data_IF_999370349987
#
_entry.id   IF_999370349987
#
_cell.length_a   1.000
_cell.length_b   1.000
_cell.length_c   1.000
_cell.angle_alpha   90.00
_cell.angle_beta   90.00
_cell.angle_gamma   90.00
#
_symmetry.space_group_name_H-M   'P 1'
#
loop_
_entity.id
_entity.type
_entity.pdbx_description
1 polymer ?
#
# COMPACT_ATOMS: atom_id res chain seq x y z
N UNK A 1 6.01 -5.21 22.62
CA UNK A 1 4.64 -5.95 21.81
C UNK A 1 4.78 -4.20 20.70
N UNK A 2 3.93 -3.24 21.11
CA UNK A 2 3.90 -1.65 20.34
C UNK A 2 4.79 -2.05 19.51
N UNK A 3 5.95 -1.59 19.24
CA UNK A 3 7.27 -2.07 18.90
C UNK A 3 7.24 -2.65 17.63
N UNK A 4 7.09 -3.95 17.77
CA UNK A 4 7.20 -5.03 17.37
C UNK A 4 6.22 -4.80 16.26
N UNK A 5 5.25 -4.45 16.13
CA UNK A 5 3.89 -4.30 15.35
C UNK A 5 3.66 -3.02 14.56
N UNK A 6 4.65 -2.32 14.79
CA UNK A 6 4.99 -0.94 14.21
C UNK A 6 5.61 -1.50 12.86
N UNK A 7 6.94 -2.00 13.41
CA UNK A 7 8.05 -2.46 12.05
C UNK A 7 7.70 -3.45 11.43
N UNK A 8 6.34 -4.23 11.91
CA UNK A 8 6.14 -5.52 10.92
C UNK A 8 4.93 -4.70 9.93
N UNK A 9 4.05 -3.77 9.89
CA UNK A 9 3.43 -3.11 9.68
C UNK A 9 4.52 -2.15 8.01
N UNK A 10 5.44 -1.47 8.84
CA UNK A 10 6.73 -0.90 7.78
C UNK A 10 6.82 -2.15 7.03
N UNK A 11 7.45 -3.19 7.28
CA UNK A 11 8.12 -4.38 6.46
C UNK A 11 6.91 -5.03 5.71
N UNK A 12 5.67 -5.07 5.56
CA UNK A 12 4.59 -5.05 5.05
C UNK A 12 4.22 -4.37 4.07
N UNK A 13 4.18 -3.30 4.42
CA UNK A 13 3.83 -1.80 3.67
C UNK A 13 4.91 -1.76 2.61
N UNK A 14 6.20 -1.71 3.27
CA UNK A 14 7.61 -1.72 2.00
C UNK A 14 7.90 -2.87 1.19
N UNK A 15 7.89 -3.96 1.84
CA UNK A 15 8.08 -5.01 0.55
C UNK A 15 7.22 -5.70 -0.02
N UNK A 16 5.76 -5.11 0.10
CA UNK A 16 5.02 -5.85 -0.65
C UNK A 16 4.01 -4.32 -1.22
N UNK A 17 4.54 -3.68 -1.08
CA UNK A 17 3.83 -2.28 -1.68
C UNK A 17 2.11 -2.30 -0.97
N UNK A 18 1.62 -2.95 0.27
CA UNK A 18 0.28 -2.42 0.31
C UNK A 18 -0.30 -1.21 0.98
N UNK A 19 -1.69 -1.70 0.70
CA UNK A 19 -1.99 -0.14 1.33
C UNK A 19 -2.53 -0.65 2.58
N UNK A 20 -2.44 0.57 3.50
CA UNK A 20 -2.89 0.45 5.01
C UNK A 20 -3.52 -0.57 5.10
N UNK A 21 -5.08 -0.75 4.42
CA UNK A 21 -6.12 -1.74 4.69
C UNK A 21 -5.42 -3.08 4.48
N UNK A 22 -4.63 -3.63 3.40
CA UNK A 22 -4.13 -4.41 3.25
C UNK A 22 -2.84 -4.60 4.20
N UNK A 23 -2.49 -3.85 4.90
CA UNK A 23 -1.14 -4.05 5.61
C UNK A 23 -2.04 -4.38 7.21
N UNK A 24 -3.37 -3.57 7.58
CA UNK A 24 -3.76 -4.49 8.39
C UNK A 24 -4.36 -5.61 8.71
N UNK A 25 -5.06 -5.81 7.32
CA UNK A 25 -5.11 -7.53 7.05
C UNK A 25 -4.36 -7.96 7.47
N UNK A 26 -3.22 -8.10 6.84
CA UNK A 26 -1.94 -8.90 7.01
C UNK A 26 -1.31 -9.25 8.55
N UNK A 27 -1.22 -7.80 8.69
CA UNK A 27 -0.74 -8.17 10.35
C UNK A 27 -1.81 -9.10 11.20
N UNK A 28 -2.92 -8.89 11.16
CA UNK A 28 -3.70 -9.90 11.81
C UNK A 28 -3.61 -11.16 11.32
N UNK A 29 -3.15 -11.44 10.53
CA UNK A 29 -3.48 -13.06 9.50
C UNK A 29 -2.62 -13.89 9.68
N UNK A 30 -0.95 -13.31 9.66
CA UNK A 30 0.47 -13.57 10.06
C UNK A 30 0.81 -13.98 11.14
N UNK A 31 0.79 -12.53 11.67
CA UNK A 31 1.41 -12.42 12.95
C UNK A 31 0.10 -12.68 13.96
N UNK A 32 -1.58 -12.72 14.20
CA UNK A 32 -2.19 -12.66 14.92
C UNK A 32 -2.38 -11.78 15.81
N UNK A 33 -2.19 -10.72 15.15
CA UNK A 33 -2.51 -9.18 16.16
C UNK A 33 -3.80 -8.99 16.25
N UNK A 34 -4.14 -8.71 17.53
CA UNK A 34 -5.83 -7.52 17.49
C UNK A 34 -6.08 -6.83 16.28
N UNK A 35 -7.65 -7.02 15.97
CA UNK A 35 -7.62 -5.37 14.86
C UNK A 35 -7.09 -4.36 15.85
N UNK A 36 -7.20 -4.19 16.83
CA UNK A 36 -7.11 -2.93 17.66
C UNK A 36 -5.25 -2.97 17.14
N UNK A 37 -4.57 -3.94 17.59
CA UNK A 37 -3.52 -3.72 17.51
C UNK A 37 -2.39 -3.19 15.84
N UNK A 38 -3.26 -3.78 15.23
CA UNK A 38 -3.02 -3.88 13.26
C UNK A 38 -3.06 -2.57 13.28
N UNK A 39 -4.43 -1.97 13.42
CA UNK A 39 -4.73 -0.63 13.38
C UNK A 39 -4.12 0.76 14.12
N UNK A 40 -3.46 0.01 15.15
CA UNK A 40 -2.66 0.88 16.18
C UNK A 40 -1.25 0.83 15.30
N UNK A 41 -0.71 -0.01 14.96
CA UNK A 41 0.60 -0.75 14.37
C UNK A 41 0.43 0.69 12.88
N UNK A 42 -0.27 0.39 11.64
CA UNK A 42 -0.53 1.22 10.79
C UNK A 42 -0.89 2.26 10.94
N UNK A 43 -1.85 2.98 11.71
CA UNK A 43 -1.71 4.84 11.99
C UNK A 43 -0.06 5.12 12.93
N UNK A 44 0.59 4.28 13.87
CA UNK A 44 1.37 5.14 14.28
C UNK A 44 2.95 4.57 13.87
N UNK A 45 3.02 4.02 12.80
CA UNK A 45 4.42 3.52 11.96
C UNK A 45 4.87 4.50 11.40
N UNK A 46 4.40 5.62 11.16
CA UNK A 46 4.81 6.67 10.35
C UNK A 46 5.24 6.00 8.83
N UNK A 47 4.32 5.42 8.21
CA UNK A 47 4.32 4.87 7.20
C UNK A 47 3.88 6.23 6.06
N UNK A 48 4.73 6.34 4.96
CA UNK A 48 4.28 7.23 3.69
C UNK A 48 3.17 6.56 2.77
N UNK A 49 2.00 6.03 3.21
CA UNK A 49 1.23 5.69 2.22
C UNK A 49 1.44 6.03 0.54
N UNK A 50 1.41 7.32 0.47
CA UNK A 50 1.67 8.23 -1.02
C UNK A 50 2.68 7.25 -1.50
N UNK A 51 3.94 7.07 -1.24
CA UNK A 51 5.16 6.44 -1.42
C UNK A 51 5.00 4.99 -2.07
N UNK A 52 4.27 4.56 -0.50
CA UNK A 52 3.58 3.08 -1.07
C UNK A 52 3.03 2.89 -2.02
N UNK A 53 1.80 3.87 -2.39
CA UNK A 53 0.86 3.85 -3.67
C UNK A 53 1.64 3.96 -4.84
N UNK A 54 2.52 4.82 -4.71
CA UNK A 54 3.44 5.33 -6.13
C UNK A 54 4.33 4.20 -6.34
N UNK A 55 4.83 3.46 -5.09
CA UNK A 55 6.01 1.95 -5.88
C UNK A 55 4.71 0.90 -6.52
N UNK A 56 3.45 0.79 -5.66
CA UNK A 56 2.94 -0.48 -6.56
C UNK A 56 2.54 0.22 -7.97
N UNK A 57 2.01 1.54 -7.79
CA UNK A 57 1.80 2.04 -9.33
C UNK A 57 2.46 1.83 -10.66
N UNK A 58 4.02 1.71 -9.68
CA UNK A 58 5.26 1.73 -10.81
C UNK A 58 5.45 0.16 -10.84
N UNK A 59 4.75 -1.02 -10.30
CA UNK A 59 5.13 -2.28 -10.14
C UNK A 59 3.90 -2.76 -11.60
N UNK A 60 2.54 -2.00 -10.94
CA UNK A 60 1.44 -2.03 -11.80
C UNK A 60 1.70 -2.14 -13.13
N UNK A 61 2.64 -0.78 -13.90
CA UNK A 61 2.89 -0.02 -15.16
C UNK A 61 3.67 -1.46 -15.57
N UNK A 62 4.63 -1.36 -14.68
CA UNK A 62 5.89 -2.56 -15.30
C UNK A 62 5.21 -3.94 -16.01
N UNK A 63 4.39 -4.02 -15.67
CA UNK A 63 3.76 -5.63 -15.47
C UNK A 63 2.79 -5.46 -16.67
N UNK A 64 2.64 -4.31 -16.85
CA UNK A 64 1.29 -4.14 -18.40
C UNK A 64 1.97 -4.62 -19.50
N UNK A 65 0.58 -4.79 -20.55
CA UNK A 65 1.35 -5.46 -21.54
C UNK A 65 1.62 -4.33 -22.56
N UNK A 66 1.32 -3.39 -22.50
CA UNK A 66 1.38 -2.17 -23.25
C UNK A 66 1.24 -0.72 -22.53
N UNK A 67 2.09 0.62 -22.85
CA UNK A 67 1.94 1.72 -21.93
C UNK A 67 1.47 2.82 -22.19
N UNK A 68 0.20 2.66 -22.86
CA UNK A 68 -0.92 2.94 -23.36
C UNK A 68 -2.30 2.90 -22.30
N UNK A 69 -2.29 1.72 -22.44
CA UNK A 69 -3.05 0.95 -21.54
C UNK A 69 -2.95 0.78 -20.07
N UNK A 70 -1.80 1.21 -19.80
CA UNK A 70 -1.04 1.00 -18.42
C UNK A 70 -1.85 2.06 -17.30
N UNK A 71 -2.45 3.11 -17.90
CA UNK A 71 -2.51 4.14 -17.13
C UNK A 71 -4.33 4.04 -16.17
N UNK A 72 -5.11 3.73 -16.87
CA UNK A 72 -6.52 3.18 -16.58
C UNK A 72 -6.34 2.31 -15.48
N UNK A 73 -5.61 1.06 -15.97
CA UNK A 73 -5.33 -0.34 -15.27
C UNK A 73 -4.58 0.01 -14.17
N UNK A 74 -3.73 1.06 -14.16
CA UNK A 74 -2.91 1.44 -12.79
C UNK A 74 -3.85 2.02 -11.50
N UNK A 75 -4.72 3.07 -12.06
CA UNK A 75 -5.76 3.58 -10.98
C UNK A 75 -6.59 2.62 -10.93
N UNK A 76 -7.23 1.90 -11.47
CA UNK A 76 -8.45 0.78 -11.33
C UNK A 76 -7.47 -0.61 -10.10
N UNK A 77 -6.59 -1.13 -10.52
CA UNK A 77 -5.86 -1.73 -9.62
C UNK A 77 -5.45 -1.38 -8.42
N UNK A 78 -5.02 0.29 -8.28
CA UNK A 78 -4.58 0.63 -7.12
C UNK A 78 -6.26 0.58 -5.90
N UNK A 79 -6.98 0.72 -6.55
CA UNK A 79 -8.56 1.09 -5.80
C UNK A 79 -8.81 -0.24 -5.57
N UNK A 80 -8.92 -1.25 -6.41
CA UNK A 80 -9.00 -2.68 -6.03
C UNK A 80 -8.06 -3.42 -5.22
N UNK A 81 -7.00 -2.99 -4.58
CA UNK A 81 -6.00 -2.64 -3.64
C UNK A 81 -6.32 -1.64 -2.80
N UNK A 82 -7.55 -1.17 -2.53
CA UNK A 82 -8.25 -0.47 -1.25
C UNK A 82 -7.02 0.36 -0.92
N UNK A 83 -6.34 1.09 -1.87
CA UNK A 83 -5.31 2.77 -1.42
C UNK A 83 -6.71 3.84 -1.57
N UNK A 84 -6.41 4.71 -0.48
CA UNK A 84 -7.14 5.53 -0.59
C UNK A 84 -6.80 6.90 -1.80
N UNK A 85 -8.24 7.36 -1.95
CA UNK A 85 -8.46 8.20 -3.12
C UNK A 85 -7.51 9.30 -3.23
N UNK A 86 -6.24 10.10 -2.26
CA UNK A 86 -5.24 10.75 -1.98
C UNK A 86 -4.25 10.45 -2.48
N UNK A 87 -4.01 8.96 -2.32
CA UNK A 87 -3.15 7.79 -2.25
C UNK A 87 -2.91 7.68 -3.95
N UNK A 88 -4.23 7.25 -4.57
CA UNK A 88 -4.16 6.75 -5.73
C UNK A 88 -3.25 8.06 -6.73
N UNK A 89 -4.36 9.28 -6.06
CA UNK A 89 -4.15 10.71 -6.74
C UNK A 89 -2.61 10.63 -6.60
N UNK A 90 -2.23 10.96 -5.77
CA UNK A 90 -0.27 11.27 -5.63
C UNK A 90 0.28 10.17 -6.55
N UNK A 91 0.24 8.88 -6.41
CA UNK A 91 0.64 8.37 -6.95
C UNK A 91 0.74 8.11 -8.95
N UNK A 92 -0.56 8.42 -9.17
CA UNK A 92 -0.89 8.56 -10.44
C UNK A 92 -0.36 9.87 -11.00
N UNK A 93 -0.34 11.01 -10.16
CA UNK A 93 0.29 12.94 -10.43
C UNK A 93 1.88 12.33 -10.66
N UNK A 94 2.44 11.77 -10.05
CA UNK A 94 3.73 11.11 -10.21
C UNK A 94 4.61 10.30 -10.86
N UNK A 95 3.50 8.89 -11.60
CA UNK A 95 3.85 8.14 -12.14
C UNK A 95 4.30 8.44 -13.47
N UNK A 96 3.80 9.62 -14.15
CA UNK A 96 3.77 10.70 -15.36
C UNK A 96 5.36 11.18 -15.44
N UNK A 97 6.08 11.38 -14.46
CA UNK A 97 7.32 12.07 -14.74
C UNK A 97 8.24 10.82 -14.65
#
# INVERSE_FOLDING_TARGET
RKKATKEKAKDYAKNNHLSSFNTESELQRENRFTPEEAKYAVENAGIDWKEIALERAKELKQSAPEPDFAISDTRDGLQSEQFRDEEVKYAMDNLKK
#
